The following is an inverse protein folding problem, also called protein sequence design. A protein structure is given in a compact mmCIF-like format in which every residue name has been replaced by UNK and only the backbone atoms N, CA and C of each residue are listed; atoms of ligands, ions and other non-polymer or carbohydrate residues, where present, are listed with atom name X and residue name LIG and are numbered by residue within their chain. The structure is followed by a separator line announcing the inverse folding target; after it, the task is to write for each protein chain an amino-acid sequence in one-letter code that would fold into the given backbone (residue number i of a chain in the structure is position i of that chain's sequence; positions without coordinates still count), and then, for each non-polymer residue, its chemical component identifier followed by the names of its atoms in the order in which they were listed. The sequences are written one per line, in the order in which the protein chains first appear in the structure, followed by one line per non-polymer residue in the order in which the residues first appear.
data_IF_364264612568
#
_entry.id   IF_364264612568
#
_cell.length_a   1.000
_cell.length_b   1.000
_cell.length_c   1.000
_cell.angle_alpha   90.00
_cell.angle_beta   90.00
_cell.angle_gamma   90.00
#
_symmetry.space_group_name_H-M   'P 1'
#
loop_
_entity.id
_entity.type
_entity.pdbx_description
1 polymer ?
#
# COMPACT_ATOMS: atom_id res chain seq x y z
N UNK A 1 0.30 -2.96 -42.27
CA UNK A 1 1.02 -4.42 -42.06
C UNK A 1 1.21 -4.48 -40.33
N UNK A 2 0.74 -5.42 -39.57
CA UNK A 2 0.91 -5.10 -38.35
C UNK A 2 1.36 -6.73 -38.31
N UNK A 3 2.98 -6.51 -37.33
CA UNK A 3 3.59 -8.00 -36.95
C UNK A 3 2.88 -8.72 -35.94
N UNK A 4 2.50 -9.70 -36.55
CA UNK A 4 2.05 -11.07 -35.12
C UNK A 4 2.93 -11.63 -34.20
N UNK A 5 4.08 -11.36 -34.70
CA UNK A 5 5.40 -11.57 -33.44
C UNK A 5 5.91 -10.72 -32.92
N UNK A 6 5.02 -10.01 -31.86
CA UNK A 6 5.82 -9.20 -30.74
C UNK A 6 6.87 -10.58 -30.20
N UNK A 7 8.28 -9.69 -30.16
CA UNK A 7 9.38 -10.60 -29.63
C UNK A 7 9.46 -11.30 -28.31
N UNK A 8 8.47 -10.69 -27.32
CA UNK A 8 7.62 -11.03 -26.10
C UNK A 8 7.60 -12.14 -26.46
N UNK A 9 7.34 -13.33 -26.81
CA UNK A 9 6.57 -14.71 -27.11
C UNK A 9 7.78 -15.57 -27.39
N UNK A 10 8.91 -14.56 -27.64
CA UNK A 10 9.94 -15.52 -28.06
C UNK A 10 11.51 -15.75 -26.90
N UNK A 11 11.08 -14.47 -26.37
CA UNK A 11 12.57 -13.81 -25.37
C UNK A 11 11.29 -13.40 -24.47
N UNK A 12 11.10 -14.63 -23.38
CA UNK A 12 10.65 -14.48 -21.88
C UNK A 12 12.13 -13.43 -21.17
N UNK A 13 11.64 -12.58 -21.37
CA UNK A 13 12.23 -11.66 -20.22
C UNK A 13 12.44 -12.16 -18.74
N UNK A 14 13.46 -13.23 -18.41
CA UNK A 14 13.69 -13.96 -17.60
C UNK A 14 13.84 -13.00 -16.24
N UNK A 15 13.04 -11.79 -16.04
CA UNK A 15 12.75 -10.21 -15.13
C UNK A 15 12.77 -11.42 -13.64
N UNK A 16 14.04 -11.36 -13.11
CA UNK A 16 14.18 -11.64 -11.59
C UNK A 16 12.59 -10.96 -10.99
N UNK A 17 11.93 -12.56 -9.84
CA UNK A 17 10.84 -11.84 -9.05
C UNK A 17 11.33 -10.93 -8.26
N UNK A 18 10.27 -9.49 -8.58
CA UNK A 18 10.89 -8.32 -7.46
C UNK A 18 9.92 -9.02 -6.24
N UNK A 19 10.98 -8.58 -5.38
CA UNK A 19 9.91 -8.66 -3.73
C UNK A 19 9.19 -8.05 -3.78
N UNK A 20 7.74 -8.30 -3.47
CA UNK A 20 6.73 -7.27 -2.74
C UNK A 20 6.90 -6.22 -2.14
N UNK A 21 7.70 -6.55 -1.39
CA UNK A 21 9.04 -5.27 -0.52
C UNK A 21 9.33 -4.13 -1.01
N UNK A 22 10.29 -4.69 -2.20
CA UNK A 22 10.73 -4.15 -3.44
C UNK A 22 10.24 -2.76 -4.05
N UNK A 23 8.74 -3.30 -4.05
CA UNK A 23 7.97 -2.83 -5.01
C UNK A 23 8.06 -0.82 -4.97
N UNK A 24 8.16 -0.38 -5.97
CA UNK A 24 7.53 1.23 -6.29
C UNK A 24 6.60 1.35 -6.41
N UNK A 25 6.04 2.46 -6.84
CA UNK A 25 4.75 2.99 -7.40
C UNK A 25 3.40 2.64 -7.06
N UNK A 26 3.37 1.86 -5.82
CA UNK A 26 2.23 0.96 -5.41
C UNK A 26 1.33 1.75 -4.59
N UNK A 27 -0.19 1.39 -5.11
CA UNK A 27 -1.24 1.58 -3.72
C UNK A 27 -1.14 0.18 -3.21
N UNK A 28 -0.94 -0.06 -1.57
CA UNK A 28 -1.22 -0.66 -0.81
C UNK A 28 -1.76 -0.66 0.35
N UNK A 29 -2.27 -2.22 1.02
CA UNK A 29 -3.64 -2.70 1.94
C UNK A 29 -2.35 -3.04 3.14
N UNK A 30 -2.81 -2.74 4.19
CA UNK A 30 -2.13 -3.64 5.76
C UNK A 30 -3.28 -3.38 6.04
N UNK A 31 -3.63 -4.83 6.66
CA UNK A 31 -5.11 -5.29 7.52
C UNK A 31 -4.42 -5.16 8.82
N UNK A 32 -5.66 -4.90 9.87
CA UNK A 32 -5.25 -5.33 11.23
C UNK A 32 -5.62 -6.73 11.20
N UNK A 33 -4.84 -7.01 12.38
CA UNK A 33 -4.26 -8.69 12.88
C UNK A 33 -5.99 -9.00 13.47
N UNK A 34 -6.26 -8.36 14.63
CA UNK A 34 -7.52 -8.46 15.39
C UNK A 34 -8.71 -8.15 15.06
N UNK A 35 -9.01 -7.55 14.02
CA UNK A 35 -10.15 -6.91 13.38
C UNK A 35 -10.26 -6.81 11.72
N UNK A 36 -11.23 -6.58 11.14
CA UNK A 36 -11.52 -6.42 9.99
C UNK A 36 -11.07 -4.98 9.24
N UNK A 37 -10.99 -4.30 9.96
CA UNK A 37 -10.19 -2.93 9.70
C UNK A 37 -9.41 -3.02 8.59
N UNK A 38 -8.98 -2.12 7.78
CA UNK A 38 -7.47 -1.98 7.16
C UNK A 38 -7.20 -0.59 6.98
N UNK A 39 -6.18 -0.01 6.72
CA UNK A 39 -5.49 1.36 5.82
C UNK A 39 -5.27 0.78 4.72
N UNK A 40 -5.21 1.77 3.50
CA UNK A 40 -5.10 1.78 2.18
C UNK A 40 -3.71 2.68 2.56
N UNK A 41 -2.74 3.21 1.41
CA UNK A 41 -1.65 4.24 1.07
C UNK A 41 -1.27 3.92 0.07
N UNK A 42 -0.61 5.07 -0.51
CA UNK A 42 0.25 5.24 -1.70
C UNK A 42 1.83 5.39 -1.12
N UNK A 43 2.48 5.11 -2.47
CA UNK A 43 4.12 5.43 -2.11
C UNK A 43 5.05 5.33 -3.47
N UNK A 44 5.21 6.23 -4.22
CA UNK A 44 6.37 6.19 -4.88
C UNK A 44 7.61 5.69 -4.85
N UNK A 45 7.98 5.37 -3.62
CA UNK A 45 9.27 4.73 -2.57
C UNK A 45 9.34 3.73 -2.77
N UNK A 46 9.96 2.69 -2.00
CA UNK A 46 10.08 1.36 -1.89
C UNK A 46 8.92 1.37 -1.16
N UNK A 47 8.09 -0.12 -0.89
CA UNK A 47 7.08 -0.51 -0.10
C UNK A 47 7.59 -0.72 1.56
N UNK A 48 8.90 -1.05 0.98
CA UNK A 48 9.72 -1.67 2.51
C UNK A 48 9.73 -0.53 3.16
N UNK A 49 10.27 0.64 2.80
CA UNK A 49 10.63 2.18 3.50
C UNK A 49 9.32 2.39 4.30
N UNK A 50 8.12 2.81 3.36
CA UNK A 50 6.49 3.14 4.16
C UNK A 50 6.28 2.11 5.05
N UNK A 51 6.22 1.18 4.98
CA UNK A 51 6.16 0.17 5.81
C UNK A 51 6.91 0.46 7.76
N UNK A 52 8.02 0.75 7.34
CA UNK A 52 9.05 0.94 8.44
C UNK A 52 8.90 1.99 8.93
N UNK A 53 8.38 3.49 8.10
CA UNK A 53 8.14 4.83 8.75
C UNK A 53 6.73 4.79 9.63
N UNK A 54 5.99 3.82 9.16
CA UNK A 54 4.80 3.34 10.28
C UNK A 54 4.74 2.84 11.26
N UNK A 55 5.53 1.87 11.11
CA UNK A 55 6.18 1.05 12.38
C UNK A 55 6.93 2.09 12.79
N UNK A 56 7.97 2.81 12.53
CA UNK A 56 8.70 3.70 13.54
C UNK A 56 7.56 4.57 14.25
N UNK A 57 6.57 5.19 13.54
CA UNK A 57 5.80 6.29 14.11
C UNK A 57 5.13 6.06 15.01
N UNK A 58 4.74 4.45 15.08
CA UNK A 58 3.85 3.89 16.36
C UNK A 58 4.93 3.89 17.71
N UNK A 59 6.17 3.36 17.39
CA UNK A 59 6.95 3.89 18.54
C UNK A 59 7.15 5.25 19.14
N UNK A 60 7.31 6.67 18.66
CA UNK A 60 7.26 7.23 19.01
C UNK A 60 5.91 8.01 19.82
N UNK A 61 6.45 8.38 21.00
CA UNK A 61 5.20 9.63 21.71
C UNK A 61 5.36 10.67 21.07
N UNK A 62 4.61 10.53 19.80
CA UNK A 62 4.29 11.96 18.87
C UNK A 62 3.37 12.14 19.58
N UNK A 63 2.86 13.80 19.36
CA UNK A 63 0.91 13.93 19.99
C UNK A 63 0.40 14.14 18.81
N UNK A 64 1.24 13.94 17.27
CA UNK A 64 0.27 13.66 15.91
C UNK A 64 0.57 12.01 15.78
N UNK A 65 -0.47 11.52 16.01
CA UNK A 65 -0.40 10.15 15.95
C UNK A 65 -1.15 10.10 14.50
N UNK A 66 -0.41 8.70 13.62
CA UNK A 66 -1.30 8.27 12.71
C UNK A 66 -2.26 7.26 12.65
N UNK A 67 -3.67 7.75 12.09
CA UNK A 67 -4.69 6.63 12.23
C UNK A 67 -4.39 4.96 12.45
N UNK A 68 -3.26 4.35 11.76
CA UNK A 68 -2.73 3.35 12.04
C UNK A 68 -2.21 3.22 13.89
N UNK A 69 -1.76 4.48 14.07
CA UNK A 69 -1.07 4.63 15.23
C UNK A 69 -2.16 4.36 16.44
N UNK A 70 -3.15 5.46 16.09
CA UNK A 70 -4.36 5.54 16.79
C UNK A 70 -5.15 4.19 17.28
N UNK A 71 -5.19 3.71 16.12
CA UNK A 71 -6.20 2.31 15.90
C UNK A 71 -5.78 1.18 16.95
N UNK A 72 -4.09 1.62 16.42
CA UNK A 72 -3.24 0.38 17.53
C UNK A 72 -2.97 0.49 19.26
N UNK A 73 -2.80 1.67 19.28
CA UNK A 73 -2.94 1.63 20.82
C UNK A 73 -4.26 2.11 21.43
N UNK A 74 -5.49 2.66 20.75
CA UNK A 74 -7.02 2.45 21.52
C UNK A 74 -7.85 1.22 21.69
N UNK A 75 -7.01 0.05 20.73
CA UNK A 75 -7.71 -1.03 20.60
C UNK A 75 -6.54 -2.49 20.99
N UNK A 76 -5.40 -1.85 21.76
CA UNK A 76 -4.15 -3.09 21.54
C UNK A 76 -3.94 -4.44 20.73
N UNK A 77 -4.53 -3.34 19.28
CA UNK A 77 -4.47 -4.48 18.26
C UNK A 77 -3.14 -4.46 17.19
N UNK A 78 -2.69 -5.53 16.37
CA UNK A 78 -1.49 -5.37 15.66
C UNK A 78 -2.04 -5.50 13.99
N UNK A 79 -0.91 -4.60 13.51
CA UNK A 79 -1.42 -5.26 11.58
C UNK A 79 -0.17 -6.29 11.35
N UNK A 80 -0.97 -6.53 10.29
CA UNK A 80 -0.02 -7.52 9.49
C UNK A 80 1.06 -6.54 8.66
N UNK A 81 2.42 -6.75 9.37
CA UNK A 81 3.21 -5.85 9.02
C UNK A 81 3.85 -7.02 7.38
N UNK A 82 3.79 -8.18 7.91
CA UNK A 82 4.74 -8.95 6.81
C UNK A 82 3.84 -9.48 5.25
N UNK A 83 2.48 -9.36 5.82
CA UNK A 83 1.56 -9.91 4.53
C UNK A 83 0.51 -8.39 4.49
N UNK A 84 1.54 -7.17 3.88
CA UNK A 84 0.78 -5.68 2.99
C UNK A 84 0.63 -6.41 1.67
N UNK A 85 -0.58 -6.24 1.25
CA UNK A 85 -1.14 -6.29 0.12
C UNK A 85 -0.69 -5.05 -1.00
N UNK A 86 -0.59 -5.31 -2.51
CA UNK A 86 -0.45 -4.57 -3.07
C UNK A 86 -1.80 -4.66 -3.72
N UNK A 87 -2.54 -3.43 -4.09
CA UNK A 87 -3.75 -3.36 -4.64
C UNK A 87 -3.19 -2.55 -6.26
N UNK A 88 -2.39 -1.64 -6.53
CA UNK A 88 -2.47 -0.97 -7.59
C UNK A 88 -0.74 -0.84 -7.86
N UNK A 89 -0.39 -0.84 -9.08
CA UNK A 89 0.90 -0.18 -9.24
C UNK A 89 1.13 0.67 -10.49
N UNK A 90 0.89 2.03 -10.36
CA UNK A 90 0.87 3.17 -11.03
C UNK A 90 1.97 3.74 -11.32
N UNK A 91 3.13 4.19 -11.91
CA UNK A 91 3.86 4.89 -11.61
C UNK A 91 3.94 6.72 -11.75
N UNK A 92 2.55 6.90 -12.63
CA UNK A 92 2.41 8.25 -12.44
C UNK A 92 1.33 8.84 -11.29
N UNK A 93 2.15 9.96 -10.69
CA UNK A 93 1.60 10.52 -9.30
C UNK A 93 -0.10 10.55 -9.24
N UNK A 94 -0.52 11.50 -10.18
CA UNK A 94 -1.92 11.77 -10.24
C UNK A 94 -2.95 11.04 -10.51
N UNK A 95 -2.12 9.21 -11.15
CA UNK A 95 -3.37 8.56 -11.26
C UNK A 95 -3.26 7.71 -9.98
N UNK A 96 -2.17 7.45 -9.53
CA UNK A 96 -1.90 6.82 -8.12
C UNK A 96 -2.47 7.22 -6.90
N UNK A 97 -2.82 8.98 -7.26
CA UNK A 97 -3.95 9.34 -6.06
C UNK A 97 -4.85 9.16 -6.15
N UNK A 98 -5.84 8.73 -7.94
CA UNK A 98 -7.02 8.73 -8.17
C UNK A 98 -6.99 7.19 -7.61
N UNK A 99 -5.83 6.07 -8.31
CA UNK A 99 -5.83 4.54 -7.76
C UNK A 99 -6.52 4.53 -6.47
N UNK A 100 -5.73 5.39 -5.40
CA UNK A 100 -5.58 5.14 -3.91
C UNK A 100 -6.92 5.22 -3.45
N UNK A 101 -7.49 6.79 -4.03
CA UNK A 101 -9.00 7.20 -3.36
C UNK A 101 -9.89 6.05 -4.10
N UNK A 102 -10.13 5.25 -5.28
CA UNK A 102 -10.76 4.50 -5.50
C UNK A 102 -10.69 3.06 -4.45
N UNK A 103 -9.65 2.81 -4.40
CA UNK A 103 -9.19 1.22 -3.44
C UNK A 103 -9.83 1.58 -1.76
N UNK A 104 -9.64 3.21 -1.42
CA UNK A 104 -10.15 3.60 -0.02
C UNK A 104 -11.66 3.58 -0.10
N UNK A 105 -12.15 4.50 -1.36
CA UNK A 105 -13.92 3.97 -0.95
C UNK A 105 -14.46 2.56 -1.08
N UNK A 106 -13.39 1.22 -1.66
CA UNK A 106 -13.79 0.18 -2.05
C UNK A 106 -13.95 -0.77 -0.80
N UNK A 107 -13.58 -0.22 0.63
CA UNK A 107 -12.99 -0.98 1.58
C UNK A 107 -14.38 -0.89 2.67
N UNK A 108 -14.69 -1.87 3.40
CA UNK A 108 -15.69 -2.26 4.09
C UNK A 108 -15.37 -1.48 5.24
N UNK A 109 -14.72 -1.48 5.96
CA UNK A 109 -14.10 -1.20 7.24
C UNK A 109 -12.42 -0.41 7.14
N UNK A 110 -12.80 1.09 6.61
CA UNK A 110 -11.54 1.87 6.19
C UNK A 110 -10.91 2.86 7.09
N UNK A 111 -9.73 2.05 7.79
CA UNK A 111 -8.90 3.44 8.39
C UNK A 111 -8.80 5.23 8.07
N UNK A 112 -8.56 5.13 6.83
CA UNK A 112 -8.49 6.23 6.38
C UNK A 112 -9.56 7.38 6.58
N UNK A 113 -9.05 8.71 6.77
CA UNK A 113 -9.62 10.07 6.86
C UNK A 113 -10.86 10.28 5.70
N UNK A 114 -11.68 10.98 6.16
CA UNK A 114 -12.42 11.29 5.14
C UNK A 114 -11.44 12.45 4.23
N UNK A 115 -10.19 12.94 4.78
CA UNK A 115 -9.81 14.23 3.90
C UNK A 115 -8.31 13.56 2.91
N UNK A 116 -8.62 11.70 3.62
CA UNK A 116 -7.83 11.32 2.56
C UNK A 116 -8.29 10.77 1.23
N UNK A 117 -9.64 11.38 1.02
CA UNK A 117 -10.12 11.42 0.05
C UNK A 117 -10.44 12.10 -1.17
N UNK A 118 -10.22 13.39 -0.85
CA UNK A 118 -10.56 14.44 -1.01
C UNK A 118 -9.84 15.37 -2.23
#
# INVERSE_FOLDING_TARGET
YYSLNKLNNIIKAHKDVIPKASNKNVVYKIECGNCDASYVGQTGRKLITRINEHKKHINRCTTNKSVITEHRLNFDHEFKWDDVKILDKEPYYNKRLFSEMLCIKRQLNGLNLQTDTE
#
